data_IF_480816283393
#
_entry.id   IF_480816283393
#
_cell.length_a   1.000
_cell.length_b   1.000
_cell.length_c   1.000
_cell.angle_alpha   90.00
_cell.angle_beta   90.00
_cell.angle_gamma   90.00
#
_symmetry.space_group_name_H-M   'P 1'
#
loop_
_entity.id
_entity.type
_entity.pdbx_description
1 polymer ?
#
# COMPACT_ATOMS: atom_id res chain seq x y z
N UNK A 1 -42.88 72.66 -3.97
CA UNK A 1 -43.54 71.45 -3.34
C UNK A 1 -42.23 70.47 -4.18
N UNK A 2 -41.46 69.89 -3.23
CA UNK A 2 -40.59 69.24 -3.45
C UNK A 2 -40.54 67.62 -3.28
N UNK A 3 -41.05 66.59 -4.16
CA UNK A 3 -41.48 65.33 -3.74
C UNK A 3 -40.54 64.37 -3.58
N UNK A 4 -39.57 63.80 -2.25
CA UNK A 4 -38.96 63.16 -2.53
C UNK A 4 -39.09 61.43 -2.60
N UNK A 5 -38.55 60.93 -3.59
CA UNK A 5 -38.90 59.71 -4.06
C UNK A 5 -37.81 59.00 -3.41
N UNK A 6 -37.84 58.09 -2.48
CA UNK A 6 -37.05 57.00 -2.04
C UNK A 6 -37.29 55.65 -2.56
N UNK A 7 -36.12 55.24 -3.22
CA UNK A 7 -35.57 54.23 -3.59
C UNK A 7 -35.43 53.10 -2.64
N UNK A 8 -36.26 52.04 -2.58
CA UNK A 8 -35.98 50.96 -1.88
C UNK A 8 -34.89 49.89 -2.66
N UNK A 9 -33.85 49.62 -2.10
CA UNK A 9 -32.70 48.69 -2.69
C UNK A 9 -33.16 47.52 -2.29
N UNK A 10 -33.59 46.35 -2.45
CA UNK A 10 -33.77 45.05 -2.26
C UNK A 10 -32.80 44.01 -2.55
N UNK A 11 -32.09 44.05 -1.00
CA UNK A 11 -30.67 43.10 -1.69
C UNK A 11 -30.80 41.96 -1.27
N UNK A 12 -31.24 41.03 -2.76
CA UNK A 12 -31.40 39.62 -2.41
C UNK A 12 -30.29 38.58 -1.93
N UNK A 13 -30.46 37.59 -1.32
CA UNK A 13 -29.43 36.67 -0.37
C UNK A 13 -28.74 35.89 -1.40
N UNK A 14 -27.48 35.76 -1.94
CA UNK A 14 -26.91 35.20 -2.44
C UNK A 14 -26.71 33.82 -1.43
N UNK A 15 -27.85 32.91 -1.94
CA UNK A 15 -27.65 31.29 -1.36
C UNK A 15 -26.50 30.89 -2.24
N UNK A 16 -25.52 30.48 -1.44
CA UNK A 16 -23.96 29.48 -1.91
C UNK A 16 -24.11 28.44 -1.67
N UNK A 17 -24.57 27.79 -2.87
CA UNK A 17 -24.76 26.52 -3.23
C UNK A 17 -23.40 25.48 -2.63
N UNK A 18 -23.84 25.57 -1.19
CA UNK A 18 -22.75 24.32 -0.81
C UNK A 18 -22.31 22.91 -1.60
N UNK A 19 -21.67 22.78 -2.75
CA UNK A 19 -21.27 21.21 -3.29
C UNK A 19 -20.91 20.58 -2.03
N UNK A 20 -22.15 19.82 -1.78
CA UNK A 20 -21.80 18.55 -1.01
C UNK A 20 -21.19 17.59 -1.22
N UNK A 21 -19.83 17.12 -1.35
CA UNK A 21 -19.41 15.91 -1.97
C UNK A 21 -20.34 14.58 -1.54
N UNK A 22 -20.71 13.95 -2.77
CA UNK A 22 -21.32 12.58 -2.57
C UNK A 22 -20.61 11.85 -1.58
N UNK A 23 -21.55 11.11 -0.42
CA UNK A 23 -21.07 10.19 0.63
C UNK A 23 -20.46 8.85 -0.64
N UNK A 24 -19.08 9.32 -0.18
CA UNK A 24 -18.30 8.41 -0.26
C UNK A 24 -18.67 6.65 -0.07
N UNK A 25 -19.05 5.74 -1.68
CA UNK A 25 -19.19 4.29 -1.13
C UNK A 25 -18.04 3.94 -0.54
N UNK A 26 -18.08 3.32 0.16
CA UNK A 26 -16.98 1.94 1.08
C UNK A 26 -16.41 1.38 -0.23
N UNK A 27 -15.18 1.42 -0.99
CA UNK A 27 -14.64 0.71 -1.62
C UNK A 27 -14.48 -0.91 -1.43
N UNK A 28 -15.01 -1.80 -1.97
CA UNK A 28 -14.89 -3.35 -1.52
C UNK A 28 -13.69 -3.87 -0.83
N UNK A 29 -13.25 -4.67 0.16
CA UNK A 29 -11.75 -5.35 0.78
C UNK A 29 -11.91 -5.74 -0.99
N UNK A 30 -10.34 -6.16 -0.98
CA UNK A 30 -9.78 -6.51 -2.25
C UNK A 30 -9.84 -8.03 -1.54
N UNK A 31 -9.39 -9.05 -2.40
CA UNK A 31 -9.80 -10.61 -1.79
C UNK A 31 -8.46 -10.85 -1.42
N UNK A 32 -7.47 -10.62 -2.19
CA UNK A 32 -6.06 -10.53 -2.20
C UNK A 32 -5.67 -9.68 -0.58
N UNK A 33 -5.01 -10.30 0.55
CA UNK A 33 -4.80 -10.01 1.93
C UNK A 33 -3.35 -9.84 2.11
N UNK A 34 -2.83 -9.33 3.17
CA UNK A 34 -1.56 -8.95 3.77
C UNK A 34 -2.80 -9.64 5.56
N UNK A 35 -2.65 -10.68 5.65
CA UNK A 35 -3.46 -11.38 7.05
C UNK A 35 -2.22 -10.99 8.33
N UNK A 36 -0.65 -11.56 7.88
CA UNK A 36 0.05 -11.04 8.94
C UNK A 36 1.39 -10.32 8.22
N UNK A 37 2.12 -9.50 8.97
CA UNK A 37 3.51 -8.54 8.91
C UNK A 37 4.21 -8.64 10.12
N UNK A 38 5.40 -9.26 10.16
CA UNK A 38 6.37 -9.36 11.24
C UNK A 38 7.57 -8.78 10.40
N UNK A 39 8.42 -7.74 11.75
CA UNK A 39 9.64 -7.28 11.05
C UNK A 39 10.85 -7.56 12.12
N UNK A 40 11.70 -8.22 12.17
CA UNK A 40 12.60 -8.82 13.48
C UNK A 40 14.15 -8.38 12.52
N UNK A 41 15.16 -8.26 13.43
CA UNK A 41 14.80 -7.53 14.34
C UNK A 41 14.46 -6.30 14.70
N UNK A 42 13.80 -5.96 15.96
CA UNK A 42 13.35 -4.94 16.01
C UNK A 42 13.60 -4.34 17.67
N UNK A 43 14.34 -3.53 17.96
CA UNK A 43 14.87 -2.47 16.95
C UNK A 43 16.21 -3.03 16.35
N UNK A 44 16.35 -2.25 15.04
CA UNK A 44 17.31 -3.04 13.83
C UNK A 44 18.85 -2.43 13.80
N UNK A 45 19.49 -2.90 14.34
CA UNK A 45 21.06 -2.42 14.23
C UNK A 45 21.60 -2.80 13.26
N UNK A 46 21.76 -1.50 12.12
CA UNK A 46 22.35 -1.70 10.73
C UNK A 46 24.19 -2.26 11.05
N UNK A 47 23.93 -3.02 10.13
CA UNK A 47 25.52 -3.66 9.91
C UNK A 47 25.64 -5.16 10.74
N UNK A 48 24.68 -5.56 11.92
CA UNK A 48 24.77 -6.39 12.76
C UNK A 48 23.91 -7.66 12.27
N UNK A 49 23.78 -7.78 10.82
CA UNK A 49 22.69 -8.95 9.69
C UNK A 49 21.79 -8.46 9.34
N UNK A 50 20.67 -8.92 8.45
CA UNK A 50 19.63 -8.46 7.59
C UNK A 50 18.42 -8.52 8.93
N UNK A 51 17.68 -7.43 8.33
CA UNK A 51 16.27 -7.01 8.51
C UNK A 51 15.22 -7.63 8.11
N UNK A 52 14.58 -8.78 8.77
CA UNK A 52 13.82 -9.53 8.19
C UNK A 52 11.92 -9.11 7.48
N UNK A 53 11.33 -9.04 7.10
CA UNK A 53 9.95 -8.68 6.85
C UNK A 53 9.52 -10.26 6.53
N UNK A 54 8.41 -10.78 7.40
CA UNK A 54 7.61 -12.19 7.36
C UNK A 54 6.59 -11.45 7.13
N UNK A 55 5.58 -12.06 5.87
CA UNK A 55 4.50 -11.67 4.90
C UNK A 55 3.80 -12.66 5.18
N UNK A 56 2.43 -12.95 5.41
CA UNK A 56 1.44 -13.93 5.39
C UNK A 56 0.84 -13.52 4.64
N UNK A 57 0.30 -13.91 3.40
CA UNK A 57 -0.49 -13.41 2.08
C UNK A 57 -1.17 -14.06 1.85
N UNK A 58 -2.91 -13.93 1.84
CA UNK A 58 -3.67 -14.68 1.65
C UNK A 58 -4.07 -14.51 0.25
N UNK A 59 -4.00 -15.84 -0.39
CA UNK A 59 -4.64 -15.40 -2.44
C UNK A 59 -5.88 -15.56 -2.34
N UNK A 60 -6.34 -14.51 -3.44
CA UNK A 60 -7.57 -14.45 -3.59
C UNK A 60 -8.48 -16.28 -4.36
N UNK A 61 -9.93 -16.73 -4.20
CA UNK A 61 -9.96 -18.22 -4.62
C UNK A 61 -9.52 -18.54 -5.84
N UNK A 62 -9.73 -17.63 -7.24
CA UNK A 62 -9.24 -17.29 -8.38
C UNK A 62 -8.39 -16.45 -8.83
N UNK A 63 -7.08 -17.11 -9.27
CA UNK A 63 -6.12 -16.12 -9.67
C UNK A 63 -6.84 -15.83 -10.99
N UNK A 64 -7.31 -15.77 -11.69
CA UNK A 64 -8.19 -15.17 -13.11
C UNK A 64 -6.86 -14.90 -14.26
N UNK A 65 -6.47 -16.22 -14.03
CA UNK A 65 -4.61 -16.31 -15.18
C UNK A 65 -3.75 -14.89 -14.28
N UNK A 66 -3.62 -14.99 -13.37
CA UNK A 66 -2.38 -14.71 -12.44
C UNK A 66 -1.57 -15.68 -11.87
N UNK A 67 -0.22 -15.47 -12.97
CA UNK A 67 0.56 -16.22 -12.65
C UNK A 67 1.87 -15.99 -11.64
N UNK A 68 2.15 -14.84 -10.99
CA UNK A 68 3.14 -14.00 -10.25
C UNK A 68 2.11 -13.49 -9.16
N UNK A 69 3.04 -13.81 -7.86
CA UNK A 69 2.57 -12.65 -6.77
C UNK A 69 4.10 -12.13 -6.44
N UNK A 70 4.11 -10.55 -6.47
CA UNK A 70 4.87 -9.60 -6.42
C UNK A 70 4.72 -9.13 -5.23
N UNK A 71 5.95 -9.33 -4.14
CA UNK A 71 5.33 -8.54 -2.58
C UNK A 71 6.59 -7.32 -2.75
N UNK A 72 6.51 -6.34 -2.56
CA UNK A 72 7.24 -5.09 -2.48
C UNK A 72 7.40 -4.39 -1.16
N UNK A 73 8.17 -3.69 -0.59
CA UNK A 73 8.59 -2.87 0.64
C UNK A 73 9.21 -1.77 0.20
N UNK A 74 8.67 -1.02 0.17
CA UNK A 74 9.51 0.72 0.81
C UNK A 74 9.84 1.30 1.74
N UNK A 75 10.73 1.21 1.94
CA UNK A 75 11.77 2.20 3.15
C UNK A 75 12.12 3.88 2.57
N UNK A 76 11.50 4.46 4.23
CA UNK A 76 11.66 5.50 3.79
C UNK A 76 11.99 6.22 4.84
N UNK A 77 12.80 7.84 4.95
CA UNK A 77 12.85 8.54 5.93
C UNK A 77 11.51 9.08 6.64
N UNK A 78 11.64 9.91 7.49
CA UNK A 78 10.72 10.46 8.03
C UNK A 78 9.99 11.76 7.11
N UNK A 79 10.88 12.20 6.79
CA UNK A 79 10.71 13.20 5.70
C UNK A 79 10.46 12.81 4.08
N UNK A 80 9.95 11.64 4.08
CA UNK A 80 9.46 10.72 2.86
C UNK A 80 10.73 10.69 1.40
N UNK A 81 11.91 10.75 2.08
CA UNK A 81 13.28 10.52 1.17
C UNK A 81 12.82 8.84 1.18
N UNK A 82 13.03 8.02 -0.42
CA UNK A 82 12.85 6.78 -0.29
C UNK A 82 14.91 5.95 -0.67
N UNK A 83 14.48 5.52 0.57
CA UNK A 83 16.03 4.72 1.26
C UNK A 83 16.13 3.62 0.42
N UNK A 84 15.15 2.68 0.31
CA UNK A 84 15.27 1.59 0.26
C UNK A 84 13.89 0.74 -0.91
N UNK A 85 14.16 0.23 -1.89
CA UNK A 85 13.21 -0.94 -2.46
C UNK A 85 13.25 -2.08 -2.22
N UNK A 86 13.00 -2.99 -1.97
CA UNK A 86 13.00 -4.43 -1.81
C UNK A 86 11.57 -4.81 -2.18
N UNK A 87 11.94 -6.22 -3.30
CA UNK A 87 10.91 -6.97 -4.28
C UNK A 87 11.20 -8.25 -4.14
N UNK A 88 10.25 -9.14 -3.85
CA UNK A 88 10.18 -10.52 -4.40
C UNK A 88 9.22 -10.91 -5.09
N UNK A 89 9.27 -11.56 -6.21
CA UNK A 89 8.28 -12.31 -6.71
C UNK A 89 8.02 -13.91 -6.88
N UNK A 90 7.22 -14.49 -6.86
CA UNK A 90 7.17 -15.70 -6.60
C UNK A 90 6.00 -16.05 -7.77
N UNK A 91 6.73 -17.01 -8.65
CA UNK A 91 5.32 -17.94 -9.66
C UNK A 91 4.56 -18.75 -8.80
N UNK A 92 3.06 -18.40 -8.98
CA UNK A 92 2.41 -18.86 -8.81
C UNK A 92 1.80 -20.08 -9.85
N UNK A 93 1.13 -21.36 -9.48
CA UNK A 93 0.81 -22.41 -9.90
C UNK A 93 -1.00 -21.96 -9.87
N UNK A 94 -1.12 -22.71 -10.72
CA UNK A 94 -2.60 -22.61 -11.05
C UNK A 94 -3.53 -23.83 -10.27
N UNK A 95 -3.95 -22.56 -9.44
CA UNK A 95 -5.22 -23.56 -8.23
C UNK A 95 -5.97 -23.32 -8.42
N UNK A 96 -6.85 -24.43 -8.65
CA UNK A 96 -8.48 -24.50 -8.63
C UNK A 96 -8.87 -24.94 -7.11
N UNK A 97 -8.97 -23.53 -6.75
CA UNK A 97 -10.22 -24.13 -5.30
C UNK A 97 -11.10 -24.40 -5.19
N UNK A 98 -11.50 -26.02 -4.74
CA UNK A 98 -13.13 -26.29 -4.78
C UNK A 98 -13.64 -25.45 -3.75
N UNK A 99 -15.22 -25.39 -4.23
CA UNK A 99 -15.92 -24.85 -2.78
C UNK A 99 -16.23 -25.07 -1.68
N UNK A 100 -15.54 -24.55 -1.20
CA UNK A 100 -15.63 -25.08 0.48
C UNK A 100 -14.00 -24.97 0.93
N UNK A 101 -12.70 -25.09 0.20
CA UNK A 101 -11.77 -25.22 0.32
C UNK A 101 -11.39 -23.84 0.84
N UNK A 102 -10.11 -24.27 2.54
CA UNK A 102 -9.64 -22.80 3.13
C UNK A 102 -8.77 -22.04 1.95
N UNK A 103 -8.86 -20.61 1.98
CA UNK A 103 -8.01 -19.76 1.57
C UNK A 103 -6.52 -20.37 1.29
N UNK A 104 -5.87 -20.04 0.26
CA UNK A 104 -3.95 -20.47 0.32
C UNK A 104 -3.60 -19.41 0.90
N UNK A 105 -2.77 -19.74 2.16
CA UNK A 105 -1.88 -18.68 2.75
C UNK A 105 -0.33 -18.59 2.15
N UNK A 106 0.22 -17.81 1.47
CA UNK A 106 1.76 -18.27 1.10
C UNK A 106 2.59 -17.30 2.48
N UNK A 107 3.31 -17.99 2.65
CA UNK A 107 4.31 -16.99 3.88
C UNK A 107 5.41 -16.16 2.42
N UNK A 108 5.85 -15.19 2.48
CA UNK A 108 6.91 -14.67 1.74
C UNK A 108 7.86 -13.51 2.70
N UNK A 109 8.84 -13.91 2.63
CA UNK A 109 10.35 -13.08 3.04
C UNK A 109 10.93 -11.87 2.58
N UNK A 110 11.12 -10.79 2.91
CA UNK A 110 11.98 -9.99 2.19
C UNK A 110 12.98 -9.74 3.32
N UNK A 111 14.30 -8.87 2.89
CA UNK A 111 15.33 -8.66 3.58
C UNK A 111 16.27 -7.99 3.41
N UNK A 112 16.10 -6.82 4.01
CA UNK A 112 17.24 -5.75 4.13
C UNK A 112 18.27 -5.58 4.65
N UNK A 113 19.43 -5.52 3.85
CA UNK A 113 20.84 -5.23 4.41
C UNK A 113 21.25 -3.83 5.56
N UNK A 114 20.23 -3.33 5.43
CA UNK A 114 20.59 -1.93 6.38
C UNK A 114 20.59 -1.13 5.54
N UNK A 115 21.15 -1.22 4.19
CA UNK A 115 22.04 -0.20 3.20
C UNK A 115 20.92 0.35 2.48
N UNK A 116 21.26 1.61 1.96
CA UNK A 116 20.35 2.75 1.42
C UNK A 116 20.66 1.86 -0.29
N UNK A 117 19.71 3.11 -1.28
CA UNK A 117 20.11 2.62 -2.58
C UNK A 117 21.79 3.01 -3.13
N UNK A 118 22.31 3.57 -2.81
CA UNK A 118 23.89 4.04 -2.45
C UNK A 118 24.63 3.30 -2.18
N UNK A 119 24.01 2.25 -1.24
CA UNK A 119 25.40 1.15 -0.71
C UNK A 119 25.69 1.45 0.93
N UNK A 120 25.12 2.65 1.39
CA UNK A 120 25.47 3.15 2.29
C UNK A 120 24.95 2.69 3.54
N UNK A 121 25.35 2.66 4.99
CA UNK A 121 24.33 2.13 6.09
C UNK A 121 23.56 2.86 6.44
N UNK A 122 22.25 2.94 6.38
CA UNK A 122 21.21 3.81 7.38
C UNK A 122 21.73 4.17 9.00
N UNK A 123 21.70 5.54 8.78
CA UNK A 123 21.89 6.11 9.86
C UNK A 123 20.99 5.89 11.26
N UNK A 124 21.21 5.83 12.49
CA UNK A 124 20.39 5.51 14.00
C UNK A 124 19.02 6.71 13.34
N UNK A 125 18.05 6.41 13.64
CA UNK A 125 16.73 7.00 13.64
C UNK A 125 15.12 5.98 12.98
N UNK A 126 14.16 7.30 13.36
CA UNK A 126 13.02 6.46 13.19
C UNK A 126 12.47 6.54 11.56
N UNK A 127 12.57 5.33 10.70
CA UNK A 127 12.14 5.28 9.42
C UNK A 127 10.37 4.55 9.32
N UNK A 128 10.37 4.97 7.93
CA UNK A 128 8.53 4.52 7.57
C UNK A 128 8.68 3.22 6.79
N UNK A 129 8.29 2.17 6.62
CA UNK A 129 7.65 1.24 5.60
C UNK A 129 6.78 1.23 5.01
N UNK A 130 6.27 0.73 3.80
CA UNK A 130 5.10 0.77 3.34
C UNK A 130 5.12 -0.90 2.19
N UNK A 131 4.76 -2.15 2.98
CA UNK A 131 4.13 -3.49 2.07
C UNK A 131 3.27 -3.41 1.76
N UNK A 132 3.73 -3.33 -0.12
CA UNK A 132 2.65 -3.53 -0.92
C UNK A 132 2.30 -5.08 -1.40
N UNK A 133 1.19 -5.66 -2.19
CA UNK A 133 1.26 -7.03 -2.99
C UNK A 133 0.65 -7.00 -3.82
N UNK A 134 0.67 -7.47 -5.25
CA UNK A 134 0.53 -7.34 -6.51
C UNK A 134 0.10 -8.93 -6.57
N UNK A 135 -1.04 -9.54 -7.38
CA UNK A 135 -0.94 -10.25 -8.72
C UNK A 135 -0.79 -10.34 -9.80
N UNK A 136 -0.13 -10.27 -10.44
CA UNK A 136 0.51 -10.48 -11.91
C UNK A 136 0.15 -11.49 -13.03
N UNK A 137 -0.23 -11.42 -14.26
CA UNK A 137 -0.87 -12.12 -15.35
C UNK A 137 0.70 -11.81 -16.59
N UNK A 138 1.14 -12.65 -16.89
CA UNK A 138 1.89 -13.15 -18.09
C UNK A 138 0.79 -11.88 -19.33
N UNK A 139 1.53 -10.84 -20.21
CA UNK A 139 0.51 -10.85 -21.33
C UNK A 139 1.59 -10.40 -22.31
N UNK A 140 1.10 -10.26 -23.51
CA UNK A 140 1.84 -9.39 -24.74
C UNK A 140 3.45 -8.92 -24.09
N UNK A 141 2.76 -7.56 -23.87
CA UNK A 141 3.37 -6.23 -23.22
C UNK A 141 4.74 -6.54 -22.39
N UNK A 142 4.65 -7.83 -21.47
CA UNK A 142 4.55 -8.05 -20.14
C UNK A 142 3.69 -8.63 -18.60
N UNK A 143 4.44 -7.79 -17.68
CA UNK A 143 3.59 -8.29 -16.74
C UNK A 143 2.47 -7.36 -16.53
N UNK A 144 1.17 -7.46 -16.54
CA UNK A 144 0.14 -6.78 -16.33
C UNK A 144 -0.50 -7.19 -14.71
N UNK A 145 -0.64 -6.22 -14.11
CA UNK A 145 -1.30 -5.62 -12.67
C UNK A 145 -2.67 -6.47 -12.83
N UNK A 146 -3.25 -8.07 -12.00
CA UNK A 146 -4.17 -7.93 -12.17
C UNK A 146 -5.37 -7.44 -10.69
N UNK A 147 -4.41 -7.71 -9.43
CA UNK A 147 -4.78 -7.23 -8.58
C UNK A 147 -3.82 -6.79 -7.41
N UNK A 148 -4.65 -5.70 -6.78
CA UNK A 148 -3.65 -5.01 -5.45
C UNK A 148 -4.44 -5.28 -3.92
N UNK A 149 -3.38 -5.76 -2.95
CA UNK A 149 -3.72 -5.67 -1.88
C UNK A 149 -3.89 -4.32 -0.82
N UNK A 150 -4.56 -4.19 -0.04
CA UNK A 150 -4.44 -2.77 0.61
C UNK A 150 -3.03 -2.98 1.63
N UNK A 151 -2.15 -1.47 1.60
CA UNK A 151 -0.71 -2.11 1.61
C UNK A 151 -0.80 -1.78 3.44
N UNK A 152 0.40 -1.99 4.05
CA UNK A 152 0.15 -2.06 5.34
C UNK A 152 1.92 -1.52 5.50
N UNK A 153 1.84 -0.52 6.27
CA UNK A 153 2.83 0.73 6.95
C UNK A 153 2.70 0.30 8.72
N UNK A 154 3.73 0.93 8.55
CA UNK A 154 4.56 1.23 10.38
C UNK A 154 6.38 1.74 9.99
N UNK A 155 6.37 1.69 11.71
CA UNK A 155 7.80 2.12 11.81
C UNK A 155 8.64 1.30 11.94
N UNK A 156 10.02 1.44 12.05
CA UNK A 156 10.90 1.18 11.61
C UNK A 156 11.80 1.98 12.95
N UNK A 157 12.33 1.26 13.64
CA UNK A 157 14.10 2.11 14.18
C UNK A 157 14.86 1.18 14.30
N UNK A 158 16.12 2.14 13.86
CA UNK A 158 17.64 2.00 13.72
C UNK A 158 18.28 2.57 14.84
N UNK A 159 18.86 1.71 15.13
CA UNK A 159 19.92 1.95 16.10
C UNK A 159 21.50 2.17 15.48
#
# INVERSE_FOLDING_TARGET
MLSCIVGLVMLAPLDGFAKTKPPRVPRPEPELKILDLRIAPTPYEAGNGPLEFSVNVQLPKELNGATVLEVSSLISSPSKTSLRFLTHRQALQPQSTKPGEARTTLPIRLSWDGKDHRKQLAGPGTYVYEVRIKLLANSEKGLRTMMVAWPKRGELTVK
#
